data_IF_430038570846
#
_entry.id   IF_430038570846
#
_cell.length_a   1.000
_cell.length_b   1.000
_cell.length_c   1.000
_cell.angle_alpha   90.00
_cell.angle_beta   90.00
_cell.angle_gamma   90.00
#
_symmetry.space_group_name_H-M   'P 1'
#
loop_
_entity.id
_entity.type
_entity.pdbx_description
1 polymer ?
#
# COMPACT_ATOMS: atom_id res chain seq x y z
N UNK A 1 -2.32 -9.15 -7.01
CA UNK A 1 -2.58 -8.79 -5.22
C UNK A 1 -0.80 -9.02 -5.39
N UNK A 2 -0.48 -7.99 -4.68
CA UNK A 2 1.09 -7.39 -4.65
C UNK A 2 1.19 -5.95 -4.63
N UNK A 3 0.66 -4.99 -5.81
CA UNK A 3 1.12 -3.84 -6.29
C UNK A 3 0.88 -2.55 -4.91
N UNK A 4 0.27 -3.00 -3.52
CA UNK A 4 0.19 -2.10 -2.63
C UNK A 4 2.20 -1.28 -2.23
N UNK A 5 2.94 -2.16 -2.53
CA UNK A 5 4.15 -1.97 -2.09
C UNK A 5 4.81 -0.77 -3.33
N UNK A 6 4.88 -0.91 -4.44
CA UNK A 6 5.41 -0.46 -5.10
C UNK A 6 4.64 1.23 -5.78
N UNK A 7 2.99 0.60 -5.44
CA UNK A 7 2.11 1.62 -5.55
C UNK A 7 2.13 3.08 -4.73
N UNK A 8 2.78 2.22 -3.43
CA UNK A 8 2.86 3.63 -2.29
C UNK A 8 4.04 4.41 -2.37
N UNK A 9 4.98 3.47 -2.86
CA UNK A 9 6.92 4.22 -3.28
C UNK A 9 6.55 4.88 -4.13
N UNK A 10 5.98 4.59 -5.32
CA UNK A 10 5.94 5.64 -6.54
C UNK A 10 5.11 6.86 -6.09
N UNK A 11 4.06 7.14 -5.72
CA UNK A 11 3.15 8.15 -4.98
C UNK A 11 4.16 8.73 -3.90
N UNK A 12 4.57 8.21 -2.82
CA UNK A 12 5.86 9.14 -2.01
C UNK A 12 6.44 9.69 -2.31
N UNK A 13 7.54 8.59 -3.47
CA UNK A 13 8.42 9.88 -4.45
C UNK A 13 8.15 10.42 -5.23
N UNK A 14 6.82 10.70 -6.47
CA UNK A 14 6.43 11.53 -7.21
C UNK A 14 6.19 12.86 -5.96
N UNK A 15 5.39 13.12 -4.73
CA UNK A 15 4.97 13.74 -3.85
C UNK A 15 6.28 14.81 -3.44
N UNK A 16 7.20 13.57 -3.24
CA UNK A 16 8.44 14.31 -2.90
C UNK A 16 9.01 15.10 -3.85
N UNK A 17 9.03 14.50 -5.01
CA UNK A 17 10.53 14.83 -5.59
C UNK A 17 9.39 16.42 -6.52
N UNK A 18 8.33 16.19 -6.69
CA UNK A 18 7.61 16.97 -7.63
C UNK A 18 6.99 18.12 -6.84
N UNK A 19 6.40 18.11 -5.50
CA UNK A 19 5.65 18.79 -5.04
C UNK A 19 6.43 19.06 -3.56
N UNK A 20 7.51 18.85 -2.90
CA UNK A 20 8.06 18.69 -1.60
C UNK A 20 7.15 18.79 -0.68
N UNK A 21 6.48 17.61 -1.15
CA UNK A 21 5.72 16.94 -0.09
C UNK A 21 6.28 15.73 0.60
N UNK A 22 6.81 15.72 2.01
CA UNK A 22 7.04 15.13 2.52
C UNK A 22 6.25 13.65 2.83
N UNK A 23 6.48 13.05 2.01
CA UNK A 23 5.16 11.62 2.13
C UNK A 23 6.21 10.89 2.57
N UNK A 24 5.72 9.57 3.57
CA UNK A 24 6.15 8.34 4.20
C UNK A 24 5.41 7.32 3.49
N UNK A 25 6.24 6.28 3.15
CA UNK A 25 5.89 4.66 2.56
C UNK A 25 5.58 4.41 4.28
N UNK A 26 4.43 3.60 4.48
CA UNK A 26 4.06 2.65 5.81
C UNK A 26 3.44 1.49 5.35
N UNK A 27 4.58 0.30 5.85
CA UNK A 27 4.12 -1.25 5.74
C UNK A 27 3.86 -1.45 7.40
N UNK A 28 2.03 -1.92 7.29
CA UNK A 28 2.06 -2.78 8.83
C UNK A 28 0.12 -3.71 8.23
N UNK A 29 0.11 -3.27 9.63
CA UNK A 29 -1.28 -4.37 9.20
C UNK A 29 -2.61 -3.90 8.81
N UNK A 30 -3.58 -4.41 8.11
CA UNK A 30 -4.52 -3.76 7.84
C UNK A 30 -6.11 -4.54 8.66
N UNK A 31 -6.55 -4.02 8.88
CA UNK A 31 -8.57 -4.92 9.26
C UNK A 31 -9.40 -3.99 8.81
N UNK A 32 -10.44 -4.69 8.94
CA UNK A 32 -12.13 -4.32 8.46
C UNK A 32 -12.79 -5.16 9.29
N UNK A 33 -13.88 -4.13 10.27
CA UNK A 33 -14.74 -5.07 11.23
C UNK A 33 -13.80 -5.74 12.10
N UNK A 34 -12.85 -5.85 12.71
CA UNK A 34 -12.10 -6.69 13.51
C UNK A 34 -11.44 -7.38 12.71
N UNK A 35 -11.50 -7.70 11.71
CA UNK A 35 -10.99 -9.00 11.00
C UNK A 35 -9.73 -8.22 10.22
N UNK A 36 -9.00 -9.17 10.41
CA UNK A 36 -7.48 -8.70 9.68
C UNK A 36 -7.52 -9.28 8.14
N UNK A 37 -7.07 -8.33 7.51
CA UNK A 37 -7.26 -8.34 5.84
C UNK A 37 -5.29 -8.68 5.95
N UNK A 38 -4.67 -7.50 5.81
CA UNK A 38 -3.36 -8.07 6.11
C UNK A 38 -2.72 -8.44 7.36
N UNK A 39 -1.27 -9.19 7.39
CA UNK A 39 -1.04 -9.11 8.81
C UNK A 39 0.52 -9.39 8.11
N UNK A 40 1.04 -7.96 8.40
CA UNK A 40 2.81 -8.06 7.94
C UNK A 40 3.17 -8.39 9.54
N UNK A 41 3.98 -9.59 9.08
CA UNK A 41 5.05 -10.69 10.16
C UNK A 41 6.25 -10.11 9.85
N UNK A 42 6.76 -9.96 8.83
CA UNK A 42 8.25 -8.90 8.82
C UNK A 42 8.15 -7.45 7.65
N UNK A 43 9.26 -6.33 8.29
CA UNK A 43 9.69 -5.66 7.37
C UNK A 43 9.72 -6.20 5.62
N UNK A 44 9.63 -5.12 4.73
CA UNK A 44 10.40 -5.60 3.37
C UNK A 44 12.02 -5.72 3.17
N UNK A 45 12.41 -6.31 2.57
CA UNK A 45 13.88 -6.60 2.19
C UNK A 45 14.64 -5.26 2.10
N UNK A 46 15.47 -4.74 2.18
CA UNK A 46 16.61 -4.13 1.55
C UNK A 46 16.59 -4.09 0.53
N UNK A 47 17.23 -3.37 -0.62
CA UNK A 47 17.80 -3.48 -1.45
C UNK A 47 18.91 -4.34 -1.48
N UNK A 48 19.27 -5.08 -2.16
CA UNK A 48 21.36 -5.48 -1.65
C UNK A 48 21.63 -5.20 -3.28
N UNK A 49 22.89 -4.77 -2.99
CA UNK A 49 23.60 -4.27 -4.33
C UNK A 49 23.96 -5.32 -5.73
N UNK A 50 23.50 -6.86 -5.33
CA UNK A 50 23.96 -7.89 -6.36
C UNK A 50 22.77 -7.90 -7.03
N UNK A 51 21.90 -7.06 -6.86
CA UNK A 51 20.99 -6.84 -8.13
C UNK A 51 19.72 -8.21 -8.38
N UNK A 52 19.31 -8.48 -7.43
CA UNK A 52 18.76 -10.25 -7.36
C UNK A 52 16.88 -10.01 -7.38
N UNK A 53 16.12 -9.76 -7.84
CA UNK A 53 14.89 -9.71 -7.68
C UNK A 53 14.81 -10.76 -6.98
N UNK A 54 13.50 -10.14 -5.62
CA UNK A 54 13.15 -10.56 -4.87
C UNK A 54 11.53 -10.74 -4.83
N UNK A 55 11.57 -12.11 -5.62
CA UNK A 55 9.92 -12.01 -6.27
C UNK A 55 9.32 -13.19 -4.87
N UNK A 56 9.07 -12.46 -3.29
CA UNK A 56 8.86 -13.21 -2.22
C UNK A 56 7.39 -12.91 -1.81
N UNK A 57 6.45 -13.24 -2.01
CA UNK A 57 4.67 -13.30 -1.03
C UNK A 57 5.06 -12.86 -0.05
N UNK A 58 4.57 -11.30 0.17
CA UNK A 58 4.56 -10.99 1.52
C UNK A 58 3.44 -10.23 2.19
N UNK A 59 2.55 -10.67 3.34
CA UNK A 59 1.65 -10.60 3.83
C UNK A 59 1.39 -9.45 4.28
N UNK A 60 1.66 -8.39 4.31
CA UNK A 60 1.41 -7.02 4.98
C UNK A 60 0.60 -6.23 3.98
N UNK A 61 0.51 -4.99 4.29
CA UNK A 61 -0.13 -3.98 3.68
C UNK A 61 0.91 -2.66 3.87
N UNK A 62 0.84 -2.03 2.33
CA UNK A 62 1.65 -0.63 2.33
C UNK A 62 0.41 0.15 1.95
N UNK A 63 0.97 1.40 2.37
CA UNK A 63 0.42 2.73 2.31
C UNK A 63 0.94 4.14 2.65
N UNK A 64 0.57 5.24 2.36
CA UNK A 64 1.72 6.66 2.41
C UNK A 64 0.45 7.24 3.59
N UNK A 65 1.60 7.60 4.44
CA UNK A 65 1.11 9.09 5.38
C UNK A 65 1.61 10.29 4.86
N UNK A 66 0.51 11.21 4.95
CA UNK A 66 1.20 13.02 5.05
C UNK A 66 0.54 13.84 5.95
N UNK A 67 0.79 13.99 6.90
CA UNK A 67 1.04 15.67 7.67
C UNK A 67 -0.78 15.07 8.19
N UNK A 68 -0.69 13.65 8.81
CA UNK A 68 -2.11 13.23 9.77
C UNK A 68 -2.96 12.68 8.80
N UNK A 69 -2.68 12.33 7.57
CA UNK A 69 -3.25 11.79 6.68
C UNK A 69 -2.95 10.68 5.81
N UNK A 70 -3.98 9.58 5.64
CA UNK A 70 -3.53 7.92 5.12
C UNK A 70 -3.96 8.33 3.64
N UNK A 71 -3.42 7.65 2.69
CA UNK A 71 -3.63 7.68 1.16
C UNK A 71 -3.08 5.78 0.92
N UNK A 72 -4.11 5.40 0.32
CA UNK A 72 -4.00 4.08 0.23
C UNK A 72 -4.90 4.03 -1.65
N UNK A 73 -3.77 3.58 -2.64
CA UNK A 73 -4.06 3.80 -4.03
C UNK A 73 -4.62 2.13 -4.18
N UNK A 74 -4.41 0.92 -3.33
CA UNK A 74 -4.38 -0.31 -3.56
C UNK A 74 -5.28 -0.84 -2.92
N UNK A 75 -6.39 -0.01 -1.86
CA UNK A 75 -7.17 -0.86 -0.86
C UNK A 75 -8.79 -1.26 -1.99
N UNK A 76 -9.31 -0.27 -2.14
CA UNK A 76 -10.56 -0.53 -3.34
C UNK A 76 -10.13 -1.36 -4.47
N UNK A 77 -8.93 -1.22 -5.18
CA UNK A 77 -8.51 -2.24 -6.36
C UNK A 77 -8.44 -3.69 -5.60
N UNK A 78 -7.68 -4.26 -4.03
CA UNK A 78 -7.85 -5.29 -3.78
C UNK A 78 -9.43 -5.66 -3.46
N UNK A 79 -10.10 -4.82 -2.87
CA UNK A 79 -11.79 -5.08 -2.54
C UNK A 79 -12.22 -6.01 -3.75
N UNK A 80 -12.26 -5.14 -5.04
CA UNK A 80 -12.88 -5.13 -6.15
C UNK A 80 -12.33 -6.78 -7.27
N UNK A 81 -11.07 -7.39 -6.93
CA UNK A 81 -10.25 -8.17 -7.26
C UNK A 81 -10.82 -9.70 -6.60
N UNK A 82 -11.86 -9.14 -5.62
CA UNK A 82 -11.93 -10.63 -4.99
C UNK A 82 -13.47 -11.38 -5.65
N UNK A 83 -13.06 -12.52 -5.95
CA UNK A 83 -14.69 -13.05 -7.09
C UNK A 83 -15.21 -13.85 -5.76
N UNK A 84 -14.86 -13.53 -4.74
CA UNK A 84 -15.57 -14.58 -3.09
C UNK A 84 -16.02 -13.56 -2.42
N UNK A 85 -16.89 -13.90 -1.55
CA UNK A 85 -17.34 -13.71 -0.44
C UNK A 85 -16.19 -12.95 0.36
N UNK A 86 -16.09 -11.59 1.00
CA UNK A 86 -15.40 -10.58 1.84
C UNK A 86 -15.78 -9.91 2.38
N UNK A 87 -15.22 -9.88 3.48
CA UNK A 87 -15.91 -8.81 4.57
C UNK A 87 -14.88 -7.36 3.84
N UNK A 88 -13.67 -7.25 3.00
CA UNK A 88 -12.79 -6.60 2.49
C UNK A 88 -14.03 -5.38 1.34
N UNK A 89 -14.36 -6.64 0.94
CA UNK A 89 -15.72 -5.89 -0.02
C UNK A 89 -16.32 -5.45 0.45
N UNK A 90 -17.05 -6.52 0.75
CA UNK A 90 -18.85 -5.99 1.62
C UNK A 90 -18.37 -4.09 2.36
N UNK A 91 -17.57 -4.37 3.12
CA UNK A 91 -17.13 -3.05 3.79
C UNK A 91 -16.92 -1.73 2.70
N UNK A 92 -16.35 -2.33 1.52
CA UNK A 92 -15.86 -1.20 0.94
C UNK A 92 -16.83 -0.57 -0.20
N UNK A 93 -17.41 -1.86 -0.39
CA UNK A 93 -18.65 -1.29 -1.06
C UNK A 93 -20.02 -0.74 -0.40
N UNK A 94 -20.32 -1.26 0.73
CA UNK A 94 -21.22 -0.51 1.79
C UNK A 94 -20.75 1.35 2.41
N UNK A 95 -19.68 0.93 2.43
CA UNK A 95 -18.80 2.58 3.30
C UNK A 95 -19.11 3.04 1.99
N UNK A 96 -18.23 3.26 0.93
CA UNK A 96 -17.65 4.37 -0.43
C UNK A 96 -18.73 4.09 -1.41
N UNK A 97 -19.41 2.51 -1.68
CA UNK A 97 -19.73 2.51 -2.95
C UNK A 97 -18.71 1.77 -3.85
N UNK A 98 -19.25 1.32 -5.14
CA UNK A 98 -18.23 0.24 -5.79
C UNK A 98 -17.78 1.60 -7.15
N UNK A 99 -16.58 1.30 -7.46
CA UNK A 99 -16.25 1.65 -8.41
C UNK A 99 -15.23 3.18 -7.70
N UNK A 100 -14.51 2.85 -6.73
CA UNK A 100 -13.43 4.07 -6.22
C UNK A 100 -11.78 3.49 -6.73
N UNK A 101 -10.82 4.59 -6.72
CA UNK A 101 -10.03 4.51 -7.03
C UNK A 101 -8.73 4.76 -6.45
N UNK A 102 -8.95 5.27 -5.11
CA UNK A 102 -7.58 5.92 -4.24
C UNK A 102 -8.98 6.45 -3.06
N UNK A 103 -7.87 5.79 -1.85
CA UNK A 103 -8.16 5.77 -0.39
C UNK A 103 -7.52 7.28 -0.12
N UNK A 104 -8.43 8.09 0.57
CA UNK A 104 -7.43 9.75 1.09
C UNK A 104 -8.23 10.45 2.33
N UNK A 105 -7.75 10.15 3.54
CA UNK A 105 -8.45 10.62 4.50
C UNK A 105 -7.43 11.19 5.45
N UNK A 106 -8.31 12.37 6.45
CA UNK A 106 -7.24 12.90 7.88
C UNK A 106 -7.47 11.15 8.67
N UNK A 107 -6.76 11.17 9.85
CA UNK A 107 -7.15 9.81 10.29
C UNK A 107 -8.64 9.81 11.34
N UNK A 108 -8.79 11.12 11.84
CA UNK A 108 -9.82 10.99 12.36
C UNK A 108 -11.01 10.77 11.25
N UNK A 109 -11.10 10.34 10.01
CA UNK A 109 -11.84 10.38 9.06
C UNK A 109 -11.94 9.08 8.65
N UNK A 110 -11.00 8.26 8.95
CA UNK A 110 -10.63 7.15 8.58
C UNK A 110 -12.24 6.63 9.03
N UNK A 111 -13.05 5.32 8.44
CA UNK A 111 -14.31 5.24 8.07
C UNK A 111 -14.47 4.25 9.61
N UNK A 112 -14.86 4.47 10.88
CA UNK A 112 -15.15 2.97 12.00
C UNK A 112 -15.37 1.87 11.35
N UNK A 113 -14.37 0.81 11.76
CA UNK A 113 -14.17 -0.38 11.40
C UNK A 113 -13.07 -0.64 10.01
N UNK A 114 -12.33 0.38 9.49
CA UNK A 114 -11.47 0.57 8.61
C UNK A 114 -10.04 0.94 10.11
N UNK A 115 -8.79 -0.03 9.83
CA UNK A 115 -8.01 0.16 10.28
C UNK A 115 -6.60 -0.08 10.32
N UNK A 116 -5.72 0.58 10.30
CA UNK A 116 -4.18 0.84 9.04
C UNK A 116 -3.65 0.60 10.94
N UNK A 117 -2.70 -0.67 11.02
CA UNK A 117 -2.05 -0.35 12.23
C UNK A 117 -0.27 -0.68 11.71
N UNK A 118 0.21 0.37 11.64
CA UNK A 118 1.91 0.62 11.32
C UNK A 118 2.54 0.27 11.75
N UNK A 119 3.13 -0.45 11.39
CA UNK A 119 4.32 -1.43 12.05
C UNK A 119 6.07 -0.86 11.51
N UNK A 120 6.11 -0.02 10.69
CA UNK A 120 7.42 -0.20 9.64
C UNK A 120 7.39 0.69 8.82
N UNK A 121 8.03 1.98 8.87
CA UNK A 121 8.32 3.06 7.80
C UNK A 121 9.46 2.74 6.85
N UNK A 122 9.28 2.63 5.75
CA UNK A 122 9.85 2.31 4.55
C UNK A 122 11.59 3.42 4.58
N UNK A 123 12.61 2.84 4.12
CA UNK A 123 13.62 3.56 4.12
C UNK A 123 13.93 3.60 2.58
N UNK A 124 14.73 4.71 2.58
CA UNK A 124 14.84 5.33 0.82
C UNK A 124 15.21 3.96 -0.05
N UNK A 125 15.98 3.33 1.03
CA UNK A 125 16.84 2.15 -0.35
C UNK A 125 15.33 1.19 -0.25
N UNK A 126 14.48 0.74 0.31
CA UNK A 126 13.21 -0.12 0.28
C UNK A 126 12.45 1.06 -1.03
N UNK A 127 12.05 1.97 -1.05
CA UNK A 127 11.58 3.08 -2.04
C UNK A 127 12.45 2.86 -3.05
N UNK A 128 13.31 3.07 -3.23
CA UNK A 128 14.46 3.06 -4.70
C UNK A 128 14.18 1.58 -5.14
N UNK A 129 14.62 0.48 -4.36
CA UNK A 129 14.43 -0.78 -4.54
C UNK A 129 12.88 -1.44 -5.40
N UNK A 130 11.70 -0.76 -4.76
CA UNK A 130 10.38 -1.25 -4.82
C UNK A 130 9.92 -0.79 -6.50
N UNK A 131 10.99 0.89 -6.71
CA UNK A 131 10.88 1.52 -8.00
C UNK A 131 11.70 1.04 -9.17
N UNK A 132 12.75 0.95 -8.75
CA UNK A 132 13.41 -0.18 -9.66
C UNK A 132 12.79 -1.48 -10.16
N UNK A 133 12.45 -2.01 -8.98
CA UNK A 133 11.83 -3.37 -9.98
C UNK A 133 10.38 -3.08 -10.40
N UNK A 134 9.87 -2.18 -10.12
CA UNK A 134 8.52 -1.47 -10.96
C UNK A 134 9.10 -1.28 -12.31
N UNK A 135 10.04 -0.51 -13.00
CA UNK A 135 10.63 -0.21 -13.97
C UNK A 135 10.77 -1.34 -14.31
N UNK A 136 11.62 -2.30 -13.86
CA UNK A 136 12.02 -3.52 -14.71
C UNK A 136 10.80 -4.70 -14.81
N UNK A 137 9.71 -4.51 -14.74
CA UNK A 137 8.27 -4.88 -14.85
C UNK A 137 7.87 -4.82 -15.50
N UNK A 138 7.90 -2.77 -16.23
CA UNK A 138 7.47 -2.64 -17.30
C UNK A 138 8.44 -2.41 -18.62
N UNK A 139 9.84 -3.16 -18.55
CA UNK A 139 10.39 -2.85 -20.10
C UNK A 139 10.40 -4.23 -20.20
N UNK A 140 9.87 -5.06 -19.17
CA UNK A 140 9.73 -6.60 -19.70
C UNK A 140 8.49 -7.06 -20.32
N UNK A 141 7.60 -5.88 -20.24
CA UNK A 141 5.80 -6.16 -20.75
C UNK A 141 5.75 -5.40 -22.44
N UNK A 142 6.81 -4.93 -22.74
CA UNK A 142 6.98 -4.35 -23.84
C UNK A 142 7.45 -5.17 -24.80
#
# INVERSE_FOLDING_TARGET
MGACAPLSAAWAQMLRDKYDIPAIVVAGDFKVLGKRIFKCKTNLPESNLGGKVINKKWDGHCWIEIDGYIGDLSIFRTAYSLNHPSVLKEFVESTFGSGRGAFLAPYSDVPKGMKYEAKYVLTDKQIAGLLGGLSYQLEQRI
#
